data_IF_967769714574
#
_entry.id   IF_967769714574
#
_cell.length_a   1.000
_cell.length_b   1.000
_cell.length_c   1.000
_cell.angle_alpha   90.00
_cell.angle_beta   90.00
_cell.angle_gamma   90.00
#
_symmetry.space_group_name_H-M   'P 1'
#
loop_
_entity.id
_entity.type
_entity.pdbx_description
1 polymer ?
#
# COMPACT_ATOMS: atom_id res chain seq x y z
N UNK A 1 -11.22 -10.74 -10.41
CA UNK A 1 -10.48 -10.00 -11.80
C UNK A 1 -9.75 -8.79 -11.80
N UNK A 2 -8.45 -9.10 -11.43
CA UNK A 2 -7.55 -7.86 -11.73
C UNK A 2 -7.38 -6.44 -11.98
N UNK A 3 -7.45 -5.43 -11.31
CA UNK A 3 -8.22 -4.20 -11.87
C UNK A 3 -6.98 -3.75 -12.88
N UNK A 4 -7.57 -3.47 -14.09
CA UNK A 4 -7.14 -2.61 -15.33
C UNK A 4 -6.86 -0.84 -14.91
N UNK A 5 -6.42 -0.91 -13.71
CA UNK A 5 -6.11 0.52 -13.42
C UNK A 5 -4.80 0.43 -12.36
N UNK A 6 -4.10 -0.74 -11.95
CA UNK A 6 -3.12 -1.02 -10.96
C UNK A 6 -1.75 -0.18 -12.58
N UNK A 7 -0.87 0.39 -11.85
CA UNK A 7 0.35 0.60 -12.43
C UNK A 7 0.06 1.70 -13.77
N UNK A 8 -1.34 2.72 -13.92
CA UNK A 8 -1.80 3.41 -15.36
C UNK A 8 -0.82 4.66 -15.16
N UNK A 9 -1.11 5.36 -13.80
CA UNK A 9 -0.11 6.38 -13.60
C UNK A 9 1.80 6.48 -13.66
N UNK A 10 2.47 5.04 -13.16
CA UNK A 10 3.43 4.62 -13.04
C UNK A 10 3.72 4.92 -14.62
N UNK A 11 2.91 4.08 -15.41
CA UNK A 11 3.08 3.50 -16.81
C UNK A 11 3.26 5.04 -17.78
N UNK A 12 2.27 6.11 -17.57
CA UNK A 12 1.93 7.50 -18.15
C UNK A 12 3.64 8.63 -17.50
N UNK A 13 3.60 8.21 -16.06
CA UNK A 13 4.97 8.84 -15.50
C UNK A 13 6.77 8.39 -16.22
N UNK A 14 6.48 6.90 -16.40
CA UNK A 14 7.37 6.43 -16.78
C UNK A 14 6.99 6.98 -18.77
N UNK A 15 6.46 6.57 -19.32
CA UNK A 15 6.46 7.47 -21.17
C UNK A 15 6.75 8.79 -20.94
N UNK A 16 5.81 9.29 -19.97
CA UNK A 16 6.40 11.15 -20.20
C UNK A 16 7.58 10.82 -19.59
N UNK A 17 8.72 10.90 -19.07
CA UNK A 17 9.92 10.73 -18.87
C UNK A 17 10.60 10.76 -19.79
N UNK A 18 10.40 9.43 -20.61
CA UNK A 18 11.19 8.89 -21.77
C UNK A 18 10.83 9.78 -23.02
N UNK A 19 9.66 10.30 -23.00
CA UNK A 19 8.97 11.75 -23.99
C UNK A 19 9.80 12.66 -23.91
N UNK A 20 10.27 13.20 -22.18
CA UNK A 20 11.58 14.04 -22.19
C UNK A 20 12.67 14.09 -22.67
N UNK A 21 13.18 12.69 -22.95
CA UNK A 21 14.42 12.53 -23.41
C UNK A 21 15.33 12.35 -22.00
N UNK A 22 16.35 12.23 -22.56
CA UNK A 22 17.59 12.87 -21.55
C UNK A 22 17.75 11.51 -20.39
N UNK A 23 17.16 10.69 -20.34
CA UNK A 23 17.32 9.73 -19.53
C UNK A 23 17.53 8.07 -20.07
N UNK A 24 18.15 7.15 -19.46
CA UNK A 24 18.47 6.00 -19.77
C UNK A 24 17.04 5.22 -20.02
N UNK A 25 16.62 4.66 -20.81
CA UNK A 25 15.36 4.09 -21.11
C UNK A 25 15.44 2.82 -22.34
N UNK A 26 14.92 1.73 -21.47
CA UNK A 26 14.99 0.12 -22.14
C UNK A 26 14.02 -0.19 -22.41
N UNK A 27 13.34 -1.44 -22.87
CA UNK A 27 12.46 -2.12 -22.97
C UNK A 27 12.49 -3.27 -23.33
N UNK A 28 11.67 -4.42 -22.20
CA UNK A 28 11.77 -5.84 -23.05
C UNK A 28 10.32 -6.31 -23.86
N UNK A 29 10.73 -7.21 -24.30
CA UNK A 29 9.88 -7.36 -25.14
C UNK A 29 8.85 -9.20 -24.65
N UNK A 30 7.51 -8.75 -24.46
CA UNK A 30 6.42 -9.89 -24.36
C UNK A 30 5.88 -10.48 -25.36
N UNK A 31 5.99 -11.71 -25.60
CA UNK A 31 4.60 -12.90 -26.06
C UNK A 31 3.46 -12.92 -24.94
N UNK A 32 2.44 -12.37 -25.68
CA UNK A 32 1.48 -12.55 -25.21
C UNK A 32 0.94 -14.09 -25.32
N UNK A 33 0.14 -14.94 -24.81
CA UNK A 33 -0.71 -16.12 -24.77
C UNK A 33 -1.78 -16.07 -26.18
N UNK A 34 -2.83 -14.94 -26.42
CA UNK A 34 -3.33 -14.59 -27.21
C UNK A 34 -2.97 -12.92 -26.85
N UNK A 35 -2.44 -12.13 -28.27
CA UNK A 35 -2.67 -10.66 -28.34
C UNK A 35 -3.84 -10.19 -28.63
N UNK A 36 -4.60 -11.39 -29.38
CA UNK A 36 -6.08 -10.73 -29.43
C UNK A 36 -7.00 -10.17 -28.30
N UNK A 37 -6.80 -10.81 -27.05
CA UNK A 37 -7.30 -10.54 -25.96
C UNK A 37 -7.04 -8.94 -25.57
N UNK A 38 -8.39 -8.56 -24.77
CA UNK A 38 -8.09 -7.75 -23.99
C UNK A 38 -6.78 -7.61 -22.69
N UNK A 39 -7.36 -8.26 -22.02
CA UNK A 39 -6.62 -8.77 -20.42
C UNK A 39 -5.36 -10.04 -21.21
N UNK A 40 -4.40 -9.35 -21.59
CA UNK A 40 -2.99 -10.35 -22.20
C UNK A 40 -2.43 -10.95 -20.58
N UNK A 41 -2.23 -12.61 -21.18
CA UNK A 41 -1.57 -13.10 -20.15
C UNK A 41 -0.02 -13.14 -20.82
N UNK A 42 0.80 -12.76 -20.57
CA UNK A 42 2.63 -12.89 -21.01
C UNK A 42 2.37 -14.25 -20.88
N UNK A 43 3.26 -14.70 -22.09
CA UNK A 43 3.62 -16.23 -22.12
C UNK A 43 5.01 -16.55 -22.12
N UNK A 44 5.83 -15.33 -22.26
CA UNK A 44 7.19 -15.72 -22.12
C UNK A 44 8.09 -13.94 -22.48
N UNK A 45 9.19 -13.78 -21.72
CA UNK A 45 9.82 -12.67 -22.09
C UNK A 45 11.35 -12.82 -22.88
N UNK A 46 11.38 -11.71 -23.90
CA UNK A 46 12.37 -12.20 -24.88
C UNK A 46 13.96 -11.65 -23.69
N UNK A 47 14.92 -12.64 -23.74
CA UNK A 47 15.81 -12.21 -22.84
C UNK A 47 16.55 -11.28 -23.05
N UNK A 48 16.77 -10.39 -24.36
CA UNK A 48 17.26 -9.31 -24.56
C UNK A 48 16.78 -7.78 -24.03
N UNK A 49 17.43 -6.93 -23.93
CA UNK A 49 17.19 -5.68 -23.54
C UNK A 49 17.00 -4.56 -24.56
N UNK A 50 16.19 -3.78 -24.79
CA UNK A 50 15.91 -3.02 -26.26
C UNK A 50 16.13 -1.77 -25.86
N UNK A 51 17.20 -1.07 -26.37
CA UNK A 51 17.32 0.36 -25.49
C UNK A 51 16.50 1.42 -26.36
N UNK A 52 15.71 2.17 -25.94
CA UNK A 52 14.75 2.82 -26.37
C UNK A 52 15.37 4.36 -26.83
N UNK A 53 15.52 4.63 -27.95
CA UNK A 53 16.12 5.59 -28.64
C UNK A 53 14.92 6.74 -28.12
N UNK A 54 13.90 6.67 -28.15
CA UNK A 54 13.41 7.64 -28.60
C UNK A 54 11.23 7.12 -28.61
N UNK A 55 10.56 8.21 -28.11
CA UNK A 55 9.31 7.42 -28.08
C UNK A 55 8.41 8.09 -29.15
N UNK A 56 7.46 7.58 -29.81
CA UNK A 56 7.21 8.22 -31.12
C UNK A 56 5.52 8.00 -30.96
N UNK A 57 4.45 8.47 -31.97
CA UNK A 57 3.00 8.17 -31.63
C UNK A 57 2.39 8.18 -32.66
N UNK A 58 1.71 7.39 -33.20
CA UNK A 58 1.05 7.43 -34.53
C UNK A 58 -0.36 8.48 -35.04
N UNK A 59 -0.97 8.22 -35.87
CA UNK A 59 -2.31 9.16 -35.91
C UNK A 59 -3.31 8.35 -34.80
N UNK A 60 -3.09 7.78 -34.43
CA UNK A 60 -4.22 6.86 -33.71
C UNK A 60 -3.72 6.93 -32.35
N UNK A 61 -2.77 7.73 -31.74
CA UNK A 61 -2.67 8.20 -30.72
C UNK A 61 -1.88 6.58 -29.99
N UNK A 62 -1.17 5.38 -30.29
CA UNK A 62 -0.90 4.70 -30.06
C UNK A 62 0.81 4.62 -29.95
N UNK A 63 1.58 4.45 -28.52
CA UNK A 63 2.88 4.83 -28.51
C UNK A 63 3.86 3.97 -29.12
N UNK A 64 4.73 4.38 -29.79
CA UNK A 64 6.03 3.41 -30.27
C UNK A 64 7.16 3.41 -29.25
N UNK A 65 7.84 2.64 -29.18
CA UNK A 65 9.18 2.65 -28.75
C UNK A 65 10.25 2.81 -30.24
N UNK A 66 10.44 3.77 -30.40
CA UNK A 66 12.05 3.51 -31.29
C UNK A 66 13.53 2.93 -30.75
N UNK A 67 13.92 1.77 -31.35
CA UNK A 67 15.43 1.44 -30.83
C UNK A 67 16.44 1.16 -31.87
N UNK A 68 17.35 1.01 -31.52
CA UNK A 68 18.68 0.83 -33.09
C UNK A 68 19.31 -0.36 -31.89
N UNK A 69 19.38 -0.44 -30.98
CA UNK A 69 20.46 -1.36 -30.26
C UNK A 69 19.25 -2.52 -29.44
N UNK A 70 19.97 -3.94 -29.13
CA UNK A 70 19.29 -5.24 -28.48
C UNK A 70 21.03 -5.24 -27.86
N UNK A 71 20.11 -5.76 -26.48
CA UNK A 71 21.34 -5.71 -25.23
C UNK A 71 21.51 -7.05 -24.40
N UNK A 72 22.28 -7.70 -24.69
CA UNK A 72 22.56 -8.61 -23.40
C UNK A 72 23.15 -7.91 -21.75
N UNK A 73 22.49 -8.74 -21.10
CA UNK A 73 22.49 -8.08 -19.34
C UNK A 73 23.91 -7.59 -18.97
N UNK A 74 25.55 -8.43 -19.90
CA UNK A 74 27.15 -7.57 -19.63
C UNK A 74 26.76 -6.32 -20.54
N UNK A 75 26.48 -6.12 -21.52
CA UNK A 75 26.24 -4.62 -22.47
C UNK A 75 25.66 -3.81 -22.04
N UNK A 76 24.17 -4.00 -21.51
CA UNK A 76 23.14 -3.31 -20.18
C UNK A 76 23.41 -2.62 -19.28
N UNK A 77 25.19 -2.81 -18.72
CA UNK A 77 25.28 -2.63 -17.61
C UNK A 77 26.13 -1.11 -17.87
N UNK A 78 27.13 -1.68 -19.25
CA UNK A 78 27.69 -0.57 -19.75
C UNK A 78 26.83 0.52 -20.51
N UNK A 79 25.98 0.20 -21.30
CA UNK A 79 25.22 1.32 -22.07
C UNK A 79 25.00 2.29 -21.15
N UNK A 80 23.92 1.62 -19.91
CA UNK A 80 23.27 2.89 -18.64
C UNK A 80 24.29 4.09 -18.83
N UNK A 81 25.16 3.82 -18.42
CA UNK A 81 26.67 4.79 -18.00
C UNK A 81 26.13 6.65 -19.58
N UNK A 82 25.76 5.59 -20.67
CA UNK A 82 26.06 6.35 -21.80
C UNK A 82 24.83 6.98 -22.37
N UNK A 83 23.96 5.92 -22.56
CA UNK A 83 22.68 6.22 -22.96
C UNK A 83 21.70 6.87 -22.81
N UNK A 84 21.16 7.72 -23.64
CA UNK A 84 20.07 8.84 -23.53
C UNK A 84 19.40 8.86 -24.00
N UNK A 85 17.88 8.47 -24.02
CA UNK A 85 16.43 8.91 -25.11
C UNK A 85 16.73 10.08 -25.92
N UNK A 86 16.42 10.63 -26.68
CA UNK A 86 16.20 11.78 -27.21
C UNK A 86 14.22 12.17 -27.19
N UNK A 87 13.88 13.15 -26.63
CA UNK A 87 12.72 14.12 -26.80
C UNK A 87 11.77 13.41 -27.89
N UNK A 88 10.43 13.33 -27.52
CA UNK A 88 9.35 12.60 -28.40
C UNK A 88 8.90 14.22 -29.20
N UNK A 89 8.02 13.83 -30.16
CA UNK A 89 7.82 15.24 -31.21
C UNK A 89 6.93 15.88 -30.46
N UNK A 90 6.63 17.55 -29.93
CA UNK A 90 5.65 17.93 -29.26
C UNK A 90 5.36 17.76 -27.86
N UNK A 91 4.37 18.40 -27.27
CA UNK A 91 3.49 18.24 -26.04
C UNK A 91 3.40 16.19 -25.91
N UNK A 92 3.70 15.63 -24.86
CA UNK A 92 2.92 14.47 -24.39
C UNK A 92 1.69 14.40 -24.62
N UNK A 93 1.22 13.54 -25.18
CA UNK A 93 -0.30 13.53 -25.42
C UNK A 93 -1.42 13.13 -24.39
N UNK A 94 -1.11 12.80 -23.82
CA UNK A 94 -1.61 12.75 -22.43
C UNK A 94 -2.13 13.72 -21.54
N UNK A 95 -3.18 13.96 -21.59
CA UNK A 95 -4.27 15.00 -21.00
C UNK A 95 -4.07 15.25 -19.36
N UNK A 96 -3.40 16.49 -18.93
CA UNK A 96 -2.48 16.50 -17.77
C UNK A 96 -4.01 16.01 -16.34
N UNK A 97 -5.55 16.41 -17.46
CA UNK A 97 -6.17 15.67 -16.28
C UNK A 97 -5.70 14.64 -15.92
N UNK A 98 -5.46 13.50 -16.87
CA UNK A 98 -5.36 11.83 -16.33
C UNK A 98 -3.96 11.38 -15.57
N UNK A 99 -3.24 12.66 -15.37
CA UNK A 99 -2.33 12.86 -13.96
C UNK A 99 -2.93 12.78 -13.19
N UNK A 100 -3.02 12.33 -12.22
CA UNK A 100 -3.65 12.30 -11.10
C UNK A 100 -2.33 12.94 -9.57
N UNK A 101 -1.20 12.21 -10.38
CA UNK A 101 -0.36 11.99 -9.40
C UNK A 101 -0.57 11.44 -8.14
N UNK A 102 -1.61 10.46 -8.16
CA UNK A 102 -2.34 9.84 -6.93
C UNK A 102 -1.81 8.46 -6.71
N UNK A 103 -1.04 7.72 -7.88
CA UNK A 103 -0.25 6.21 -8.25
C UNK A 103 1.22 6.58 -7.25
N UNK A 104 1.49 7.23 -7.77
CA UNK A 104 3.16 7.55 -7.54
C UNK A 104 3.35 8.80 -6.02
N UNK A 105 2.41 9.29 -5.35
CA UNK A 105 1.97 10.04 -4.71
C UNK A 105 2.23 9.08 -2.94
N UNK A 106 3.54 9.75 -1.77
CA UNK A 106 3.00 8.73 -0.78
C UNK A 106 1.41 9.00 -0.10
N UNK A 107 1.56 7.50 0.61
CA UNK A 107 0.53 7.83 1.41
C UNK A 107 0.27 8.91 2.31
N UNK A 108 1.79 9.69 2.82
CA UNK A 108 1.13 10.85 3.94
C UNK A 108 0.60 12.17 2.35
N UNK A 109 0.87 12.32 1.41
CA UNK A 109 0.43 13.27 0.16
C UNK A 109 -0.94 12.32 0.05
N UNK A 110 -1.44 11.28 -0.02
CA UNK A 110 -2.53 11.14 -0.62
C UNK A 110 -3.63 11.24 0.67
N UNK A 111 -3.09 11.95 1.60
CA UNK A 111 -4.14 11.77 2.93
C UNK A 111 -4.87 13.02 2.72
N UNK A 112 -4.28 14.11 2.55
CA UNK A 112 -5.34 15.36 2.69
C UNK A 112 -6.10 15.70 1.13
N UNK A 113 -5.60 14.79 0.04
CA UNK A 113 -6.48 14.58 -1.26
C UNK A 113 -7.77 13.63 -0.62
N UNK A 114 -7.10 12.30 -0.17
CA UNK A 114 -8.52 11.58 0.03
C UNK A 114 -9.33 11.92 1.42
N UNK A 115 -9.01 13.37 1.81
CA UNK A 115 -10.27 14.01 3.27
C UNK A 115 -11.13 14.94 1.95
N UNK A 116 -10.12 15.68 1.18
CA UNK A 116 -11.16 17.03 0.56
C UNK A 116 -12.33 15.86 -0.53
N UNK A 117 -12.07 15.11 -1.00
CA UNK A 117 -12.45 14.20 -1.85
C UNK A 117 -13.97 13.40 -1.49
N UNK A 118 -13.35 12.93 0.01
CA UNK A 118 -14.61 12.39 1.43
C UNK A 118 -15.56 13.78 1.79
N UNK A 119 -15.13 14.85 1.79
CA UNK A 119 -15.63 16.08 1.99
C UNK A 119 -16.97 16.66 0.61
N UNK A 120 -16.01 16.01 -0.81
CA UNK A 120 -16.82 16.69 -1.48
C UNK A 120 -18.36 15.19 -1.54
N UNK A 121 -17.99 13.83 -1.28
CA UNK A 121 -18.81 12.87 -1.29
C UNK A 121 -20.08 13.26 -0.42
N UNK A 122 -19.51 14.00 1.43
CA UNK A 122 -20.27 14.27 1.85
C UNK A 122 -21.11 15.07 1.49
N UNK A 123 -21.05 16.20 0.82
CA UNK A 123 -21.90 16.96 0.08
C UNK A 123 -23.02 16.57 -0.82
N UNK A 124 -22.28 15.60 -1.29
CA UNK A 124 -23.03 15.02 -2.70
C UNK A 124 -24.73 14.03 -1.66
N UNK A 125 -23.97 14.00 -0.20
CA UNK A 125 -25.31 13.11 0.46
C UNK A 125 -25.03 11.23 0.10
N UNK A 126 -23.73 10.69 -0.76
CA UNK A 126 -24.24 9.45 -1.00
C UNK A 126 -22.80 8.53 -0.44
N UNK A 127 -22.86 7.67 0.26
CA UNK A 127 -21.63 6.50 0.77
C UNK A 127 -20.67 6.64 -0.60
N UNK A 128 -19.57 6.02 -0.44
CA UNK A 128 -18.82 5.11 -1.38
C UNK A 128 -18.21 3.82 -0.33
N UNK A 129 -17.96 3.25 -1.81
CA UNK A 129 -17.21 1.77 -1.01
C UNK A 129 -15.56 2.02 -1.40
N UNK A 130 -15.29 0.60 -0.70
CA UNK A 130 -13.91 0.59 -0.47
C UNK A 130 -12.75 1.01 -1.93
N UNK A 131 -13.81 -0.16 -2.95
CA UNK A 131 -13.57 -0.71 -4.30
C UNK A 131 -13.49 0.63 -4.95
N UNK A 132 -13.69 1.80 -4.74
CA UNK A 132 -14.16 3.17 -5.33
C UNK A 132 -12.94 4.14 -4.88
N UNK A 133 -12.84 3.90 -3.44
CA UNK A 133 -11.28 4.36 -2.77
C UNK A 133 -9.79 3.70 -3.17
N UNK A 134 -9.79 2.58 -3.15
CA UNK A 134 -9.04 1.64 -3.76
C UNK A 134 -8.67 2.40 -5.18
N UNK A 135 -9.43 2.20 -6.22
CA UNK A 135 -9.09 2.71 -7.45
C UNK A 135 -8.63 4.03 -8.04
N UNK A 136 -9.64 4.85 -7.25
CA UNK A 136 -9.50 6.42 -7.18
C UNK A 136 -8.16 7.01 -6.86
N UNK A 137 -7.35 5.95 -5.56
CA UNK A 137 -6.64 6.62 -4.88
C UNK A 137 -4.89 5.52 -5.45
N UNK A 138 -5.14 4.32 -6.61
CA UNK A 138 -4.27 3.41 -6.35
C UNK A 138 -4.02 2.85 -4.56
N UNK A 139 -4.86 2.52 -4.34
CA UNK A 139 -4.22 2.26 -2.55
C UNK A 139 -4.44 0.04 -2.80
N UNK A 140 -3.91 -0.76 -1.97
CA UNK A 140 -4.25 -1.81 -1.57
C UNK A 140 -5.10 -1.61 -0.10
N UNK A 141 -5.88 -2.65 -0.12
CA UNK A 141 -6.86 -2.59 1.36
C UNK A 141 -6.12 -2.20 2.42
N UNK A 142 -5.26 -2.66 2.56
CA UNK A 142 -4.45 -2.82 4.29
C UNK A 142 -3.77 -1.14 4.34
N UNK A 143 -3.40 -0.47 2.73
CA UNK A 143 -2.74 1.06 3.21
C UNK A 143 -4.15 2.31 3.45
N UNK A 144 -5.15 1.73 2.46
CA UNK A 144 -6.52 2.34 2.75
C UNK A 144 -6.96 2.32 3.78
N UNK A 145 -7.03 0.83 4.53
CA UNK A 145 -7.46 0.56 5.90
C UNK A 145 -6.41 2.01 7.04
N UNK A 146 -5.11 1.73 6.87
CA UNK A 146 -4.59 2.89 7.81
C UNK A 146 -4.69 4.18 7.32
N UNK A 147 -4.42 4.76 5.79
CA UNK A 147 -5.31 5.99 6.08
C UNK A 147 -6.37 6.48 6.28
N UNK A 148 -7.30 5.56 5.94
CA UNK A 148 -8.86 5.57 6.39
C UNK A 148 -8.45 5.91 8.26
N UNK A 149 -7.87 5.05 8.74
CA UNK A 149 -7.79 5.15 10.06
C UNK A 149 -6.94 7.07 10.53
N UNK A 150 -6.16 6.87 9.84
CA UNK A 150 -5.01 8.66 10.45
C UNK A 150 -6.30 9.45 9.95
N UNK A 151 -7.17 9.41 8.80
CA UNK A 151 -7.93 10.36 8.63
C UNK A 151 -9.50 10.97 9.58
N UNK A 152 -9.62 9.33 9.95
CA UNK A 152 -10.71 9.44 10.82
C UNK A 152 -10.02 9.74 12.42
N UNK A 153 -8.84 9.53 12.92
CA UNK A 153 -7.85 10.23 13.40
C UNK A 153 -7.98 11.41 13.93
N UNK A 154 -7.63 12.09 13.01
CA UNK A 154 -7.81 13.57 12.35
C UNK A 154 -8.82 14.09 12.53
N UNK A 155 -9.56 13.50 12.16
CA UNK A 155 -11.63 14.47 12.43
C UNK A 155 -11.60 14.41 14.30
N UNK A 156 -11.25 12.91 14.71
CA UNK A 156 -11.61 13.31 16.32
C UNK A 156 -10.64 13.98 17.14
N UNK A 157 -9.91 14.15 16.79
CA UNK A 157 -8.62 15.29 17.14
C UNK A 157 -9.16 16.72 16.83
N UNK A 158 -9.86 17.09 15.51
CA UNK A 158 -10.26 18.26 15.42
C UNK A 158 -12.01 18.79 16.18
N UNK A 159 -12.39 17.84 16.45
CA UNK A 159 -13.89 18.30 17.18
C UNK A 159 -14.79 17.70 16.17
N UNK A 160 -14.26 17.01 14.62
CA UNK A 160 -15.22 17.03 13.43
C UNK A 160 -15.98 15.56 13.65
N UNK A 161 -17.01 15.73 12.92
CA UNK A 161 -17.59 14.33 12.54
C UNK A 161 -16.31 13.34 11.86
N UNK A 162 -16.55 11.70 12.35
CA UNK A 162 -15.93 10.89 11.62
C UNK A 162 -15.67 10.74 9.97
N UNK A 163 -15.21 11.67 9.19
CA UNK A 163 -15.49 11.47 7.43
C UNK A 163 -15.32 10.13 7.06
N UNK A 164 -14.98 9.61 7.49
CA UNK A 164 -14.48 7.94 7.32
C UNK A 164 -15.95 6.63 7.31
N UNK A 165 -16.54 7.49 7.62
CA UNK A 165 -18.31 6.56 7.83
C UNK A 165 -19.03 6.89 6.71
N UNK A 166 -18.43 7.43 5.43
CA UNK A 166 -18.87 7.67 4.80
C UNK A 166 -18.42 6.51 3.78
N UNK A 167 -17.59 5.73 3.90
CA UNK A 167 -16.65 4.55 3.71
C UNK A 167 -17.85 3.33 3.94
N UNK A 168 -18.10 2.49 3.01
CA UNK A 168 -19.38 1.35 3.34
C UNK A 168 -19.28 0.36 2.79
N UNK A 169 -19.35 -0.64 3.12
CA UNK A 169 -19.45 -2.44 2.62
C UNK A 169 -20.54 -2.08 1.48
N UNK A 170 -20.14 -2.86 -0.09
CA UNK A 170 -21.08 -2.78 -1.01
C UNK A 170 -22.49 -3.75 -0.25
N UNK A 171 -22.16 -4.77 0.51
CA UNK A 171 -23.73 -5.23 0.44
C UNK A 171 -24.31 -5.25 2.27
N UNK A 172 -23.32 -4.64 2.84
CA UNK A 172 -24.11 -4.21 4.23
C UNK A 172 -24.83 -2.96 4.43
N UNK A 173 -23.65 -2.11 3.85
CA UNK A 173 -24.36 -0.41 3.74
C UNK A 173 -23.69 -0.26 4.76
N UNK A 174 -22.53 -0.93 5.67
CA UNK A 174 -22.15 -0.79 6.96
C UNK A 174 -21.00 -0.05 6.77
N UNK A 175 -20.12 0.48 7.90
CA UNK A 175 -18.75 0.55 8.12
C UNK A 175 -17.83 -0.30 8.62
N UNK A 176 -16.84 -0.91 8.45
CA UNK A 176 -16.13 -1.96 8.35
C UNK A 176 -16.28 -2.25 10.57
N UNK A 177 -15.91 -3.26 10.83
CA UNK A 177 -16.29 -3.69 11.95
C UNK A 177 -15.09 -2.82 12.95
N UNK A 178 -13.89 -2.65 12.51
CA UNK A 178 -12.89 -1.65 13.22
C UNK A 178 -12.80 0.00 13.64
N UNK A 179 -14.45 0.24 12.65
CA UNK A 179 -14.58 1.57 12.55
C UNK A 179 -15.05 1.61 14.58
N UNK A 180 -15.78 0.92 14.56
CA UNK A 180 -16.46 1.26 16.32
C UNK A 180 -15.43 0.64 17.13
N UNK A 181 -14.69 0.04 17.09
CA UNK A 181 -13.02 -0.33 17.85
C UNK A 181 -12.04 0.54 17.48
N UNK A 182 -11.89 1.35 16.70
CA UNK A 182 -11.13 2.94 16.41
C UNK A 182 -11.86 4.09 17.03
N UNK A 183 -13.00 4.01 16.38
CA UNK A 183 -13.16 5.41 17.21
C UNK A 183 -14.21 5.76 17.90
N UNK A 184 -14.73 4.72 19.00
CA UNK A 184 -15.78 4.56 19.84
C UNK A 184 -17.37 4.77 19.49
N UNK A 185 -17.62 4.79 17.44
CA UNK A 185 -18.78 4.97 16.99
C UNK A 185 -19.52 3.77 16.88
N UNK A 186 -20.75 3.46 17.95
CA UNK A 186 -21.78 2.42 17.17
C UNK A 186 -22.84 2.97 16.70
N UNK A 187 -23.21 3.73 16.18
CA UNK A 187 -23.74 3.55 14.98
C UNK A 187 -23.29 5.02 13.82
N UNK A 188 -22.47 4.45 12.63
CA UNK A 188 -21.54 4.51 12.30
C UNK A 188 -23.02 5.32 10.83
N UNK A 189 -24.10 4.89 10.43
CA UNK A 189 -25.05 5.32 9.83
C UNK A 189 -25.36 7.06 10.44
N UNK A 190 -26.03 6.85 12.00
CA UNK A 190 -25.61 8.43 12.68
C UNK A 190 -24.56 9.04 11.92
N UNK A 191 -23.47 8.37 12.09
CA UNK A 191 -22.46 9.74 11.98
C UNK A 191 -21.94 9.88 10.43
N UNK A 192 -22.30 8.75 9.80
CA UNK A 192 -22.82 9.61 8.15
C UNK A 192 -23.53 10.06 8.14
N UNK A 193 -24.60 10.60 8.74
CA UNK A 193 -25.75 12.03 8.89
C UNK A 193 -25.03 12.92 9.32
N UNK A 194 -23.75 13.08 10.36
CA UNK A 194 -23.40 13.83 10.61
C UNK A 194 -22.53 14.42 10.00
N UNK A 195 -21.67 13.41 9.10
CA UNK A 195 -20.75 13.80 8.29
C UNK A 195 -21.71 14.83 7.01
N UNK A 196 -22.31 14.68 6.27
CA UNK A 196 -23.70 15.06 5.91
C UNK A 196 -24.29 16.55 6.16
N UNK A 197 -24.32 16.01 7.49
CA UNK A 197 -24.51 17.78 7.96
C UNK A 197 -23.92 18.89 7.93
N UNK A 198 -22.37 18.15 8.24
CA UNK A 198 -21.51 19.08 8.82
C UNK A 198 -20.67 19.70 7.86
N UNK A 199 -20.87 19.12 6.51
CA UNK A 199 -20.54 19.16 5.77
C UNK A 199 -20.76 20.01 4.45
N UNK A 200 -22.83 19.89 4.30
CA UNK A 200 -23.46 20.34 3.48
C UNK A 200 -23.70 21.94 3.57
N UNK A 201 -23.36 22.58 5.03
CA UNK A 201 -23.55 24.14 4.82
C UNK A 201 -22.28 24.19 4.29
N UNK A 202 -21.95 25.65 2.93
CA UNK A 202 -20.86 26.70 2.71
C UNK A 202 -20.07 27.39 3.77
N UNK A 203 -19.48 26.96 4.51
CA UNK A 203 -19.01 27.96 6.03
C UNK A 203 -19.57 27.96 7.00
N UNK A 204 -19.49 26.71 7.82
CA UNK A 204 -19.51 26.91 9.24
C UNK A 204 -18.77 25.99 9.91
N UNK A 205 -17.49 26.74 10.31
CA UNK A 205 -16.96 25.97 11.83
C UNK A 205 -18.25 26.35 13.13
N UNK A 206 -18.50 25.94 13.83
CA UNK A 206 -19.70 25.89 15.21
C UNK A 206 -20.76 24.92 15.43
N UNK A 207 -20.53 24.27 16.87
CA UNK A 207 -21.58 23.84 17.62
C UNK A 207 -22.54 22.57 17.04
N UNK A 208 -22.55 21.26 18.04
CA UNK A 208 -23.01 20.29 18.30
C UNK A 208 -24.49 20.48 18.85
N UNK A 209 -25.16 19.88 18.76
CA UNK A 209 -25.88 18.92 19.73
C UNK A 209 -27.11 18.34 19.48
N UNK A 210 -27.58 17.31 19.80
CA UNK A 210 -29.05 16.93 19.69
C UNK A 210 -29.41 15.74 19.16
N UNK A 211 -29.35 14.00 18.45
CA UNK A 211 -30.51 13.45 19.55
C UNK A 211 -31.51 13.31 19.24
N UNK A 212 -32.10 11.83 18.79
CA UNK A 212 -32.93 11.08 17.95
C UNK A 212 -34.19 10.80 17.24
N UNK A 213 -34.14 9.76 16.79
CA UNK A 213 -34.92 8.95 16.19
C UNK A 213 -35.76 7.92 15.49
N UNK A 214 -35.44 7.15 14.67
CA UNK A 214 -36.35 5.62 14.27
C UNK A 214 -37.72 6.08 12.96
N UNK A 215 -37.60 5.46 12.11
CA UNK A 215 -38.68 4.36 11.87
C UNK A 215 -39.04 3.54 10.80
N UNK A 216 -38.93 2.13 10.49
CA UNK A 216 -39.62 1.00 9.84
C UNK A 216 -40.03 1.58 8.51
N UNK A 217 -40.38 0.76 7.64
CA UNK A 217 -40.38 -0.60 7.18
C UNK A 217 -40.53 -1.01 6.16
N UNK A 218 -39.96 -2.48 5.78
CA UNK A 218 -40.16 -4.00 4.86
C UNK A 218 -40.35 -2.72 3.37
N UNK A 219 -39.74 -4.05 2.59
CA UNK A 219 -40.58 -4.98 1.72
C UNK A 219 -39.24 -6.00 0.82
N UNK A 220 -39.78 -7.25 1.19
CA UNK A 220 -39.28 -8.51 0.59
C UNK A 220 -39.04 -8.58 -1.01
N UNK A 221 -37.44 -9.31 -1.31
CA UNK A 221 -37.51 -10.30 -2.22
C UNK A 221 -37.11 -11.71 -2.70
N UNK A 222 -37.67 -12.39 -3.55
CA UNK A 222 -37.00 -14.02 -3.45
C UNK A 222 -36.10 -14.42 -4.86
N UNK A 223 -35.76 -15.40 -5.19
CA UNK A 223 -33.84 -15.40 -5.33
C UNK A 223 -33.76 -15.60 -6.18
N UNK A 224 -32.57 -15.56 -6.70
CA UNK A 224 -32.26 -17.29 -7.49
C UNK A 224 -30.42 -17.15 -7.00
N UNK A 225 -30.13 -18.47 -6.65
CA UNK A 225 -28.53 -18.83 -6.18
C UNK A 225 -27.48 -19.47 -7.45
N UNK A 226 -26.74 -18.43 -7.66
CA UNK A 226 -25.01 -18.93 -8.18
C UNK A 226 -24.21 -18.06 -7.99
N UNK A 227 -24.16 -17.64 -6.69
CA UNK A 227 -23.05 -16.72 -6.15
C UNK A 227 -22.64 -17.26 -4.71
N UNK A 228 -22.93 -18.54 -4.12
CA UNK A 228 -22.59 -18.58 -3.02
C UNK A 228 -20.98 -19.21 -3.26
N UNK A 229 -20.81 -19.98 -4.11
CA UNK A 229 -19.28 -20.74 -4.30
C UNK A 229 -18.27 -19.84 -4.51
N UNK A 230 -18.44 -18.52 -5.47
CA UNK A 230 -17.32 -17.38 -4.93
C UNK A 230 -17.50 -16.42 -3.92
N UNK A 231 -18.46 -16.29 -3.68
CA UNK A 231 -18.68 -15.51 -2.36
C UNK A 231 -17.73 -16.10 -1.11
N UNK A 232 -17.68 -17.60 -1.06
CA UNK A 232 -17.41 -18.24 0.09
C UNK A 232 -15.34 -18.20 0.02
N UNK A 233 -15.01 -18.79 -1.45
CA UNK A 233 -13.04 -18.63 -1.52
C UNK A 233 -12.83 -17.15 -1.52
N UNK A 234 -13.49 -16.07 -1.96
CA UNK A 234 -12.86 -15.01 -1.31
C UNK A 234 -13.44 -14.61 -0.02
N UNK A 235 -14.16 -15.04 0.58
CA UNK A 235 -14.69 -14.61 1.84
C UNK A 235 -13.51 -15.36 2.93
N UNK A 236 -13.01 -16.50 3.01
CA UNK A 236 -11.66 -17.15 3.03
C UNK A 236 -10.46 -17.25 2.79
N UNK A 237 -10.12 -16.34 1.95
CA UNK A 237 -9.10 -15.75 1.48
C UNK A 237 -9.13 -14.43 2.49
N UNK A 238 -9.73 -13.97 2.38
CA UNK A 238 -10.31 -12.57 3.40
C UNK A 238 -10.61 -12.85 4.09
N UNK A 239 -10.87 -14.05 5.01
CA UNK A 239 -10.65 -13.76 6.18
C UNK A 239 -9.20 -14.50 6.48
N UNK A 240 -8.47 -15.17 6.02
CA UNK A 240 -7.05 -15.41 6.05
C UNK A 240 -5.93 -13.93 6.28
N UNK A 241 -6.86 -13.19 5.23
CA UNK A 241 -5.82 -11.92 5.38
C UNK A 241 -6.29 -10.95 6.71
N UNK A 242 -7.53 -11.31 6.60
CA UNK A 242 -8.00 -10.17 7.57
C UNK A 242 -7.64 -10.49 9.15
N UNK A 243 -7.16 -11.77 9.54
CA UNK A 243 -6.75 -11.47 10.92
C UNK A 243 -5.48 -11.30 11.03
N UNK A 244 -5.11 -10.24 10.21
CA UNK A 244 -3.90 -9.21 10.48
C UNK A 244 -4.78 -8.19 11.66
N UNK A 245 -4.72 -8.26 12.42
CA UNK A 245 -5.30 -7.24 13.67
C UNK A 245 -3.95 -5.83 13.28
N UNK A 246 -4.77 -5.12 13.13
CA UNK A 246 -4.08 -3.92 13.09
C UNK A 246 -3.56 -2.92 14.39
N UNK A 247 -2.45 -3.10 14.90
CA UNK A 247 -2.04 -2.99 16.15
C UNK A 247 -1.66 -1.49 16.13
N UNK A 248 -2.17 -0.73 17.40
CA UNK A 248 -1.53 0.05 17.23
C UNK A 248 -0.70 0.18 18.24
N UNK A 249 0.00 -0.60 19.10
CA UNK A 249 1.15 -0.86 20.09
C UNK A 249 2.34 -1.24 19.43
N UNK A 250 2.19 -1.60 17.46
CA UNK A 250 3.33 -2.11 16.55
C UNK A 250 4.12 -0.74 16.39
N UNK A 251 3.70 0.57 16.69
CA UNK A 251 4.71 1.49 16.41
C UNK A 251 5.34 1.59 17.46
N UNK A 252 4.86 1.92 18.80
CA UNK A 252 5.79 2.29 20.37
C UNK A 252 6.12 0.83 20.20
N UNK A 253 6.23 -0.32 20.05
CA UNK A 253 7.08 -1.16 20.16
C UNK A 253 8.17 -1.36 19.43
N UNK A 254 7.78 -0.64 17.66
CA UNK A 254 8.94 -0.43 16.86
C UNK A 254 10.22 0.66 17.19
N UNK A 255 9.22 2.14 17.99
CA UNK A 255 10.11 2.55 18.60
C UNK A 255 11.05 1.99 19.35
N UNK A 256 10.12 1.36 21.13
CA UNK A 256 10.82 1.02 22.40
C UNK A 256 12.10 0.08 22.05
N UNK A 257 12.06 -0.98 20.78
CA UNK A 257 12.82 -1.94 20.15
C UNK A 257 14.05 -1.02 19.66
N UNK A 258 13.65 -0.16 18.47
CA UNK A 258 14.41 0.74 17.75
C UNK A 258 15.70 1.71 18.46
N UNK A 259 15.13 2.17 19.47
CA UNK A 259 16.03 3.30 20.75
C UNK A 259 17.12 2.21 21.61
N UNK A 260 16.35 0.85 21.63
CA UNK A 260 17.17 -0.37 22.63
C UNK A 260 18.29 -0.42 21.87
N UNK A 261 17.85 -1.06 20.75
CA UNK A 261 19.66 -0.78 19.70
C UNK A 261 19.83 0.00 19.45
N UNK A 262 19.97 1.29 19.71
CA UNK A 262 20.62 2.31 19.36
C UNK A 262 20.33 2.35 17.84
N UNK A 263 19.17 2.00 16.98
CA UNK A 263 18.61 1.79 15.94
C UNK A 263 19.83 1.85 14.71
N UNK A 264 20.46 0.34 15.22
CA UNK A 264 20.91 -0.85 14.42
C UNK A 264 20.44 -2.09 14.78
N UNK A 265 20.43 -2.60 13.15
CA UNK A 265 20.27 -3.81 13.13
C UNK A 265 21.32 -4.82 14.00
N UNK A 266 20.67 -5.74 14.89
CA UNK A 266 21.19 -6.28 15.58
C UNK A 266 22.15 -7.76 15.34
N UNK A 267 22.27 -8.14 13.71
CA UNK A 267 23.11 -8.92 13.18
C UNK A 267 24.25 -7.85 12.57
N UNK A 268 23.65 -7.44 11.90
CA UNK A 268 24.11 -6.78 9.90
C UNK A 268 25.07 -5.08 10.78
N UNK A 269 24.39 -4.73 12.03
CA UNK A 269 24.94 -3.31 11.85
C UNK A 269 24.14 -2.59 11.71
N UNK A 270 23.30 -2.43 10.25
CA UNK A 270 22.58 -1.90 9.49
C UNK A 270 22.06 -0.84 10.06
N UNK A 271 21.98 0.54 9.79
CA UNK A 271 21.92 2.20 11.11
C UNK A 271 20.44 2.47 9.73
N UNK A 272 20.50 1.98 8.62
CA UNK A 272 19.59 2.68 7.65
C UNK A 272 17.93 2.67 8.35
N UNK A 273 17.12 3.58 8.65
CA UNK A 273 15.84 3.26 9.61
C UNK A 273 14.78 2.46 9.00
N UNK A 274 14.76 2.75 7.49
CA UNK A 274 13.91 2.15 6.22
C UNK A 274 13.92 0.58 6.07
N UNK A 275 15.37 0.03 6.43
CA UNK A 275 15.88 -0.67 6.38
C UNK A 275 15.26 -1.57 7.33
N UNK A 276 15.24 -0.77 8.56
CA UNK A 276 14.90 -2.09 10.19
C UNK A 276 13.94 -1.91 10.44
N UNK A 277 13.25 -3.19 10.72
CA UNK A 277 12.09 -3.75 11.41
C UNK A 277 12.36 -4.38 12.92
N UNK A 278 11.40 -4.41 13.67
CA UNK A 278 11.56 -5.17 15.09
C UNK A 278 10.48 -5.92 15.35
N UNK A 279 11.41 -7.18 15.62
CA UNK A 279 11.04 -8.69 15.60
C UNK A 279 10.32 -8.91 16.92
N UNK A 280 9.49 -9.54 16.68
CA UNK A 280 9.17 -9.86 18.31
C UNK A 280 10.18 -11.46 18.53
N UNK A 281 11.07 -11.58 19.99
CA UNK A 281 11.46 -13.10 20.10
C UNK A 281 11.06 -13.66 19.56
N UNK A 282 11.58 -15.06 19.28
CA UNK A 282 10.65 -16.64 19.45
C UNK A 282 10.11 -17.21 21.08
N UNK A 283 8.94 -16.71 21.02
CA UNK A 283 8.27 -17.32 22.29
C UNK A 283 7.44 -15.91 23.18
N UNK A 284 7.85 -15.20 22.20
CA UNK A 284 7.12 -13.79 22.55
C UNK A 284 5.71 -12.70 21.75
N UNK A 285 4.83 -13.35 22.04
CA UNK A 285 3.40 -13.44 21.55
C UNK A 285 2.97 -11.85 22.13
N UNK A 286 2.57 -10.92 20.80
CA UNK A 286 2.23 -9.88 21.40
C UNK A 286 1.08 -9.27 21.36
N UNK A 287 0.30 -10.51 21.69
CA UNK A 287 -1.02 -11.27 21.89
C UNK A 287 -1.55 -11.58 23.26
N UNK A 288 -0.23 -11.65 24.11
CA UNK A 288 -0.42 -12.25 25.44
C UNK A 288 0.22 -10.61 26.52
N UNK A 289 0.58 -9.62 25.42
CA UNK A 289 1.02 -8.20 25.91
C UNK A 289 2.34 -8.12 25.92
N UNK A 290 3.38 -9.25 25.14
CA UNK A 290 4.75 -8.82 25.34
C UNK A 290 4.79 -7.68 24.48
N UNK A 291 5.15 -6.53 24.76
CA UNK A 291 5.17 -5.22 23.84
C UNK A 291 6.45 -4.21 24.50
N UNK A 292 7.23 -5.15 25.58
CA UNK A 292 8.55 -4.00 25.94
C UNK A 292 9.75 -4.48 24.82
N UNK A 293 10.57 -3.35 24.75
CA UNK A 293 12.27 -3.32 24.48
C UNK A 293 12.65 -4.84 24.39
N UNK A 294 12.48 -5.49 25.43
CA UNK A 294 13.21 -6.56 26.05
C UNK A 294 12.34 -7.93 25.22
N UNK A 295 10.92 -7.63 24.39
CA UNK A 295 10.46 -8.70 23.90
C UNK A 295 10.48 -8.47 22.53
N UNK A 296 11.35 -7.39 21.87
CA UNK A 296 12.00 -7.31 20.57
C UNK A 296 13.51 -7.77 20.16
N UNK A 297 13.54 -7.27 19.03
CA UNK A 297 15.39 -7.47 18.22
C UNK A 297 14.99 -6.54 17.02
N UNK A 298 15.70 -5.63 16.74
CA UNK A 298 15.56 -5.00 15.66
C UNK A 298 16.68 -5.65 14.56
N UNK A 299 16.24 -6.09 13.15
CA UNK A 299 16.77 -6.42 12.14
C UNK A 299 16.49 -6.05 11.21
N UNK A 300 17.32 -5.98 10.17
CA UNK A 300 17.32 -5.43 8.65
C UNK A 300 15.96 -6.42 8.10
N UNK A 301 15.12 -5.94 7.04
CA UNK A 301 13.63 -6.44 6.99
C UNK A 301 13.98 -8.04 6.18
N UNK A 302 15.43 -8.14 5.90
CA UNK A 302 15.38 -9.67 5.24
C UNK A 302 15.63 -10.56 6.02
N UNK A 303 16.42 -10.02 7.50
CA UNK A 303 16.75 -10.85 8.38
C UNK A 303 15.79 -11.35 9.13
N UNK A 304 14.87 -10.31 9.35
CA UNK A 304 13.76 -10.17 10.00
C UNK A 304 12.74 -11.70 9.40
N UNK A 305 12.54 -11.60 7.72
CA UNK A 305 11.68 -12.22 7.33
C UNK A 305 12.38 -13.39 7.12
N UNK A 306 13.49 -13.52 7.25
CA UNK A 306 14.27 -14.87 7.83
C UNK A 306 13.74 -15.85 8.92
N UNK A 307 13.75 -14.76 10.30
CA UNK A 307 13.85 -15.21 11.48
C UNK A 307 12.32 -15.33 11.59
N UNK A 308 11.49 -14.96 11.32
CA UNK A 308 10.18 -15.25 11.22
C UNK A 308 10.16 -16.70 10.54
N UNK A 309 10.58 -16.95 10.06
CA UNK A 309 10.34 -18.26 9.13
C UNK A 309 11.01 -19.24 9.81
N UNK A 310 11.66 -19.20 10.56
CA UNK A 310 12.79 -19.85 11.41
C UNK A 310 13.98 -20.33 10.45
N UNK A 311 14.54 -19.53 9.89
CA UNK A 311 15.49 -19.52 8.57
C UNK A 311 16.27 -19.21 9.40
N UNK A 312 16.83 -18.04 10.08
CA UNK A 312 17.38 -17.55 11.53
C UNK A 312 17.90 -17.73 12.84
N UNK A 313 18.18 -18.53 13.33
CA UNK A 313 18.13 -18.28 14.96
C UNK A 313 18.85 -17.45 15.71
N UNK A 314 18.28 -17.35 16.46
CA UNK A 314 19.39 -16.28 17.40
C UNK A 314 19.30 -16.36 19.27
N UNK A 315 19.04 -17.70 18.80
CA UNK A 315 18.98 -18.50 20.90
C UNK A 315 20.03 -18.42 21.54
N UNK A 316 21.74 -18.53 20.99
CA UNK A 316 22.24 -18.92 21.21
C UNK A 316 23.28 -17.54 20.97
N UNK A 317 22.40 -16.62 20.94
CA UNK A 317 23.43 -15.23 20.88
C UNK A 317 24.39 -14.87 20.09
N UNK A 318 24.42 -15.91 18.96
CA UNK A 318 24.80 -15.65 17.66
C UNK A 318 24.21 -15.69 16.43
N UNK A 319 24.25 -15.64 15.10
CA UNK A 319 23.45 -16.07 14.22
C UNK A 319 23.80 -16.92 13.31
N UNK A 320 22.72 -18.17 12.94
CA UNK A 320 22.89 -19.43 12.74
C UNK A 320 21.95 -19.58 11.70
N UNK A 321 22.05 -19.79 10.50
CA UNK A 321 21.21 -19.59 9.14
C UNK A 321 20.93 -21.47 8.82
N UNK A 322 19.57 -21.15 8.67
CA UNK A 322 19.30 -22.61 7.42
C UNK A 322 19.72 -22.51 6.37
N UNK A 323 20.58 -24.13 6.50
CA UNK A 323 20.98 -24.54 5.03
C UNK A 323 20.60 -23.65 3.63
N UNK A 324 19.68 -24.00 4.00
CA UNK A 324 19.03 -23.41 2.49
C UNK A 324 19.39 -21.97 1.80
N UNK A 325 19.61 -21.02 3.04
CA UNK A 325 19.76 -19.67 3.00
C UNK A 325 21.00 -19.53 3.17
N UNK A 326 21.61 -19.99 3.53
CA UNK A 326 23.32 -20.30 4.34
C UNK A 326 24.20 -19.28 3.20
N UNK A 327 24.22 -19.95 2.46
CA UNK A 327 24.76 -19.46 0.51
C UNK A 327 24.78 -18.16 0.22
N UNK A 328 23.91 -16.91 0.95
CA UNK A 328 23.45 -15.50 0.50
C UNK A 328 23.61 -14.94 1.86
N UNK A 329 24.04 -15.44 2.96
CA UNK A 329 24.51 -14.71 4.65
C UNK A 329 25.42 -15.53 4.87
N UNK A 330 26.54 -16.06 4.35
CA UNK A 330 27.51 -16.79 4.70
C UNK A 330 28.29 -15.69 5.53
N UNK A 331 28.12 -14.21 4.92
CA UNK A 331 29.16 -13.27 5.60
C UNK A 331 28.55 -12.37 7.02
N UNK A 332 27.48 -13.22 7.61
CA UNK A 332 26.20 -12.79 8.91
C UNK A 332 26.38 -14.27 9.56
N UNK A 333 26.83 -15.04 9.05
CA UNK A 333 27.20 -16.75 10.31
C UNK A 333 27.61 -16.52 10.98
N UNK A 334 27.53 -17.01 12.06
CA UNK A 334 28.03 -16.74 13.88
C UNK A 334 28.64 -15.69 14.03
N UNK A 335 28.20 -14.39 13.39
CA UNK A 335 28.05 -13.04 14.22
C UNK A 335 27.18 -13.03 15.93
N UNK A 336 28.03 -12.17 16.74
CA UNK A 336 27.41 -12.15 17.99
C UNK A 336 26.13 -11.23 17.62
N UNK A 337 25.04 -11.75 18.47
CA UNK A 337 23.88 -10.49 18.40
C UNK A 337 24.22 -9.24 18.98
N UNK A 338 24.01 -8.42 19.11
CA UNK A 338 23.73 -7.09 19.89
C UNK A 338 22.78 -7.16 20.95
N UNK A 339 23.73 -6.61 22.37
CA UNK A 339 22.18 -6.61 23.29
C UNK A 339 21.37 -5.64 23.08
N UNK A 340 20.41 -5.38 24.15
CA UNK A 340 19.94 -4.39 24.38
C UNK A 340 20.76 -3.52 25.19
N UNK A 341 20.93 -2.01 24.67
CA UNK A 341 21.61 -1.52 25.52
C UNK A 341 20.50 -0.45 26.61
N UNK A 342 21.01 -0.84 27.72
CA UNK A 342 20.42 -0.12 28.41
C UNK A 342 20.46 1.43 28.95
N UNK A 343 19.47 1.76 28.28
CA UNK A 343 19.28 3.13 28.48
C UNK A 343 19.13 3.93 29.78
N UNK A 344 20.38 4.18 30.41
CA UNK A 344 20.39 4.47 31.53
C UNK A 344 21.62 5.59 31.66
N UNK A 345 21.91 6.68 30.83
CA UNK A 345 22.44 7.79 31.26
C UNK A 345 21.91 9.30 30.52
#
# INVERSE_FOLDING_TARGET
MESVSAGLDERVQQLKAIWQGGIAAYTVIAAAVDPTLPDRTIKSYRGDLFAIDELQIDESGTFYARYSRVLTPVEFRIDTATHRSAAGEGLFPVDAQMESGLSSATVREKLPLMREWLIGVARNRAPVQYAELMRRFDLWYGTLFTSLKQLGQACVAAGEPVITALVVDKETGRCSKGFKDVFGIEDDEAERTRCYAYWSVPGAAIAASGSDAASDDHVTSPPDSTGEDLARENAESIARFMSVEVRPQQSAFRRAVFVAYGGKCAVSGCDVPEALEAAHRHGRIWRDGHNQASDGILLRRDLHGLYDRELLDLSEGVARFDARVLRHYEHLEGLRVSAVSDGAD
#
